data_IF_804287169376
#
_entry.id   IF_804287169376
#
_cell.length_a   1.000
_cell.length_b   1.000
_cell.length_c   1.000
_cell.angle_alpha   90.00
_cell.angle_beta   90.00
_cell.angle_gamma   90.00
#
_symmetry.space_group_name_H-M   'P 1'
#
loop_
_entity.id
_entity.type
_entity.pdbx_description
1 polymer ?
#
# COMPACT_ATOMS: atom_id res chain seq x y z
N UNK A 1 4.43 0.10 -1.29
CA UNK A 1 3.69 -1.31 -1.34
C UNK A 1 2.46 -0.64 -1.18
N UNK A 2 0.97 -1.16 -2.30
CA UNK A 2 -0.67 -1.28 -1.81
C UNK A 2 -0.85 -2.11 -0.80
N UNK A 3 -1.71 -1.02 -0.58
CA UNK A 3 -2.61 -1.97 0.93
C UNK A 3 -4.00 -1.53 0.58
N UNK A 4 -4.88 -2.22 1.36
CA UNK A 4 -6.67 -1.90 0.99
C UNK A 4 -6.87 -1.74 2.44
N UNK A 5 -7.57 -0.48 2.53
CA UNK A 5 -8.22 -0.58 3.47
C UNK A 5 -9.98 0.26 3.59
N UNK A 6 -10.61 -0.73 4.70
CA UNK A 6 -12.00 -0.52 4.59
C UNK A 6 -12.40 1.11 5.10
N UNK A 7 -13.02 2.31 4.64
CA UNK A 7 -13.11 3.61 4.99
C UNK A 7 -14.33 3.36 5.50
N UNK A 8 -15.04 3.96 6.31
CA UNK A 8 -16.63 3.83 6.72
C UNK A 8 -16.81 5.82 6.53
N UNK A 9 -17.77 6.78 6.05
CA UNK A 9 -18.27 7.35 6.05
C UNK A 9 -20.11 7.87 6.16
N UNK A 10 -20.12 9.16 6.27
CA UNK A 10 -21.58 9.28 6.82
C UNK A 10 -21.33 10.19 5.67
N UNK A 11 -22.55 10.05 4.90
CA UNK A 11 -23.06 11.20 3.88
C UNK A 11 -24.26 11.38 4.02
N UNK A 12 -24.76 11.96 3.42
CA UNK A 12 -26.73 12.49 3.72
C UNK A 12 -27.55 11.51 2.46
N UNK A 13 -28.64 11.49 2.45
CA UNK A 13 -28.95 10.60 1.58
C UNK A 13 -29.61 11.72 0.34
N UNK A 14 -29.22 11.12 -1.00
CA UNK A 14 -29.41 11.99 -2.56
C UNK A 14 -30.65 11.15 -2.95
N UNK A 15 -31.39 12.69 -2.68
CA UNK A 15 -32.90 12.63 -2.95
C UNK A 15 -33.59 12.01 -4.69
N UNK A 16 -34.22 11.84 -5.41
CA UNK A 16 -34.59 11.08 -6.42
C UNK A 16 -33.88 12.00 -7.74
N UNK A 17 -34.05 13.00 -7.48
CA UNK A 17 -33.54 14.51 -8.42
C UNK A 17 -31.78 14.63 -8.11
N UNK A 18 -31.13 14.37 -7.59
CA UNK A 18 -29.91 14.08 -7.31
C UNK A 18 -29.14 15.49 -6.41
N UNK A 19 -30.82 16.15 -5.52
CA UNK A 19 -30.51 17.05 -4.56
C UNK A 19 -30.16 16.34 -3.29
N UNK A 20 -29.12 17.15 -2.18
CA UNK A 20 -29.23 16.66 -1.15
C UNK A 20 -30.15 16.78 -0.36
N UNK A 21 -31.07 16.25 0.40
CA UNK A 21 -32.02 16.28 1.70
C UNK A 21 -31.49 17.15 2.84
N UNK A 22 -30.35 17.81 2.86
CA UNK A 22 -30.10 18.98 3.95
C UNK A 22 -29.19 20.15 3.45
N UNK A 23 -29.35 21.13 3.65
CA UNK A 23 -28.35 22.27 3.83
C UNK A 23 -27.50 22.57 3.21
N UNK A 24 -27.58 23.91 3.04
CA UNK A 24 -26.22 25.22 2.90
C UNK A 24 -25.54 24.99 3.30
N UNK A 25 -24.42 23.77 2.84
CA UNK A 25 -23.28 24.49 3.47
C UNK A 25 -22.36 25.13 2.62
N UNK A 26 -22.33 26.00 2.92
CA UNK A 26 -21.42 27.48 2.08
C UNK A 26 -19.94 26.66 1.56
N UNK A 27 -20.00 27.21 -0.05
CA UNK A 27 -18.79 26.56 -0.72
C UNK A 27 -17.74 27.33 -0.30
N UNK A 28 -16.83 26.42 0.88
CA UNK A 28 -15.43 26.88 0.19
C UNK A 28 -14.91 26.65 -0.66
N UNK A 29 -14.67 27.82 -1.41
CA UNK A 29 -13.69 28.04 -2.40
C UNK A 29 -12.22 27.27 -1.75
N UNK A 30 -12.20 26.56 -2.26
CA UNK A 30 -10.63 25.72 -2.85
C UNK A 30 -9.70 25.93 -3.87
N UNK A 31 -9.69 26.71 -4.34
CA UNK A 31 -8.88 26.91 -5.83
C UNK A 31 -8.18 26.36 -5.66
N UNK A 32 -6.81 26.17 -4.86
CA UNK A 32 -5.60 25.88 -5.24
C UNK A 32 -5.56 24.39 -5.00
N UNK A 33 -5.16 23.12 -6.28
CA UNK A 33 -4.53 22.20 -6.07
C UNK A 33 -5.59 21.32 -6.71
N UNK A 34 -6.50 21.46 -7.70
CA UNK A 34 -6.89 20.83 -8.91
C UNK A 34 -5.81 19.86 -9.75
N UNK A 35 -4.58 19.30 -9.42
CA UNK A 35 -3.73 18.65 -9.86
C UNK A 35 -3.80 17.10 -9.69
N UNK A 36 -4.98 16.87 -9.72
CA UNK A 36 -5.31 15.25 -10.05
C UNK A 36 -6.54 15.02 -11.09
N UNK A 37 -6.13 14.80 -12.55
CA UNK A 37 -6.76 14.86 -13.52
C UNK A 37 -8.05 13.78 -13.32
N UNK A 38 -9.39 14.20 -12.89
CA UNK A 38 -10.29 14.09 -13.39
C UNK A 38 -11.18 14.09 -14.44
N UNK A 39 -10.41 13.67 -16.18
CA UNK A 39 -10.74 13.65 -17.55
C UNK A 39 -10.92 12.08 -17.55
N UNK A 40 -12.05 11.90 -17.65
CA UNK A 40 -12.52 11.29 -18.26
C UNK A 40 -14.09 12.12 -19.21
N UNK A 41 -14.46 12.03 -20.53
CA UNK A 41 -15.17 12.56 -21.40
C UNK A 41 -16.20 11.16 -21.02
N UNK A 42 -17.40 11.25 -20.25
CA UNK A 42 -18.04 10.43 -19.86
C UNK A 42 -19.63 10.70 -20.72
N UNK A 43 -20.49 10.32 -22.03
CA UNK A 43 -21.95 10.84 -22.15
C UNK A 43 -22.57 11.19 -20.74
N UNK A 44 -23.05 12.48 -20.76
CA UNK A 44 -23.39 13.08 -19.60
C UNK A 44 -24.95 13.22 -19.59
N UNK A 45 -25.86 12.13 -19.60
CA UNK A 45 -26.98 11.66 -19.40
C UNK A 45 -28.13 11.37 -18.71
N UNK A 46 -27.69 10.53 -17.87
CA UNK A 46 -27.97 9.40 -16.30
C UNK A 46 -26.88 9.22 -15.23
N UNK A 47 -26.12 10.36 -15.07
CA UNK A 47 -24.53 9.73 -14.37
C UNK A 47 -25.20 10.43 -13.05
N UNK A 48 -26.24 11.54 -12.65
CA UNK A 48 -26.58 12.51 -11.87
C UNK A 48 -25.94 11.50 -10.31
N UNK A 49 -26.69 10.35 -9.96
CA UNK A 49 -26.99 10.44 -8.60
C UNK A 49 -25.10 9.46 -8.32
N UNK A 50 -24.79 8.73 -9.20
CA UNK A 50 -23.65 8.33 -9.09
C UNK A 50 -22.72 8.77 -8.74
N UNK A 51 -22.21 9.51 -10.06
CA UNK A 51 -21.19 10.61 -9.92
C UNK A 51 -21.27 11.80 -8.81
N UNK A 52 -22.20 11.99 -8.06
CA UNK A 52 -22.55 12.74 -6.76
C UNK A 52 -22.30 11.88 -5.54
N UNK A 53 -22.89 10.60 -5.21
CA UNK A 53 -22.36 9.52 -4.46
C UNK A 53 -21.36 9.51 -4.32
N UNK A 54 -20.63 9.47 -5.33
CA UNK A 54 -19.05 9.28 -5.72
C UNK A 54 -18.07 10.59 -5.02
N UNK A 55 -18.58 12.06 -5.59
CA UNK A 55 -17.87 12.99 -4.97
C UNK A 55 -17.94 13.10 -3.70
N UNK A 56 -19.02 12.66 -3.15
CA UNK A 56 -19.44 12.83 -1.76
C UNK A 56 -18.76 11.95 -0.69
N UNK A 57 -18.33 10.71 -1.40
CA UNK A 57 -17.53 9.79 -0.35
C UNK A 57 -16.24 10.26 -0.33
N UNK A 58 -15.80 10.86 -1.79
CA UNK A 58 -14.62 10.87 -2.28
C UNK A 58 -14.26 12.07 -1.10
N UNK A 59 -14.62 12.91 -0.98
CA UNK A 59 -14.82 13.91 -0.24
C UNK A 59 -14.56 13.91 1.17
N UNK A 60 -15.43 13.19 1.63
CA UNK A 60 -15.60 12.46 3.53
C UNK A 60 -14.22 11.26 3.71
N UNK A 61 -13.88 10.63 2.44
CA UNK A 61 -12.57 9.71 2.72
C UNK A 61 -11.49 10.66 2.85
N UNK A 62 -11.28 11.63 1.81
CA UNK A 62 -10.31 12.45 1.62
C UNK A 62 -10.21 13.46 3.01
N UNK A 63 -10.83 13.72 3.75
CA UNK A 63 -10.57 14.50 5.34
C UNK A 63 -10.43 13.79 5.78
N UNK A 64 -10.55 12.45 6.12
CA UNK A 64 -10.07 11.81 7.20
C UNK A 64 -9.29 11.26 6.69
N UNK A 65 -8.62 11.06 5.16
CA UNK A 65 -7.55 10.17 5.30
C UNK A 65 -6.25 11.76 5.24
N UNK A 66 -6.66 13.22 5.15
CA UNK A 66 -5.65 13.74 5.01
C UNK A 66 -4.85 14.06 5.76
N UNK A 67 -4.85 13.42 7.55
CA UNK A 67 -4.27 13.64 8.60
C UNK A 67 -3.29 12.62 8.79
N UNK A 68 -3.47 11.81 7.34
CA UNK A 68 -1.89 10.36 7.78
C UNK A 68 -1.68 10.97 6.36
N UNK A 69 -1.48 11.75 5.77
CA UNK A 69 -0.64 12.12 4.74
C UNK A 69 0.78 12.24 4.77
N UNK A 70 1.83 11.78 4.13
CA UNK A 70 3.27 11.76 4.61
C UNK A 70 3.49 12.85 4.18
N UNK A 71 3.11 13.45 2.86
CA UNK A 71 3.65 15.08 2.67
C UNK A 71 2.38 15.92 2.79
N UNK A 72 1.79 15.70 4.20
CA UNK A 72 0.74 16.66 4.89
C UNK A 72 1.64 17.95 4.92
N UNK A 73 1.23 19.31 4.99
CA UNK A 73 2.10 20.31 4.95
C UNK A 73 1.53 21.80 6.20
N UNK A 74 0.38 20.73 6.87
CA UNK A 74 -0.51 21.60 8.03
C UNK A 74 -0.07 21.73 9.30
N UNK A 75 0.52 22.77 9.57
CA UNK A 75 1.31 22.70 10.64
C UNK A 75 1.33 21.73 12.01
N UNK A 76 0.05 22.29 11.96
CA UNK A 76 -1.01 21.27 13.18
C UNK A 76 -0.62 19.60 13.07
N UNK A 77 -0.25 18.96 12.11
CA UNK A 77 0.03 17.60 11.94
C UNK A 77 1.69 17.02 11.90
N UNK A 78 2.29 18.60 11.64
CA UNK A 78 3.70 18.12 11.56
C UNK A 78 4.49 18.85 12.79
N UNK A 79 5.45 17.40 12.81
CA UNK A 79 6.43 17.45 14.15
C UNK A 79 7.80 17.65 13.12
N UNK A 80 8.82 18.72 14.18
CA UNK A 80 10.20 18.23 13.99
C UNK A 80 10.84 17.48 14.22
N UNK A 81 11.39 16.24 13.33
CA UNK A 81 12.17 15.48 13.47
C UNK A 81 13.68 15.53 13.78
N UNK A 82 14.08 15.72 15.22
CA UNK A 82 15.53 16.25 15.22
C UNK A 82 16.51 15.11 15.01
N UNK A 83 17.33 15.33 14.32
CA UNK A 83 18.53 14.55 13.60
C UNK A 83 19.66 14.98 14.11
N UNK A 84 20.16 15.72 14.75
CA UNK A 84 21.20 16.17 15.33
C UNK A 84 22.20 15.14 15.74
N UNK A 85 21.95 14.87 16.76
CA UNK A 85 22.45 13.23 17.57
C UNK A 85 23.16 12.63 16.50
N UNK A 86 22.38 11.89 15.17
CA UNK A 86 22.85 10.99 14.58
C UNK A 86 23.50 11.59 13.33
N UNK A 87 23.48 12.88 13.08
CA UNK A 87 24.28 13.64 11.84
C UNK A 87 25.77 13.66 12.82
N UNK A 88 25.69 14.20 14.11
CA UNK A 88 27.13 14.69 14.45
C UNK A 88 28.13 13.46 14.65
N UNK A 89 27.13 11.87 14.77
CA UNK A 89 27.61 10.48 15.54
C UNK A 89 28.19 10.18 14.10
N UNK A 90 27.38 10.61 13.15
CA UNK A 90 27.79 10.07 11.76
C UNK A 90 28.98 10.91 11.02
N UNK A 91 29.34 12.33 11.46
CA UNK A 91 30.64 12.92 11.06
C UNK A 91 31.69 12.56 11.23
N UNK A 92 31.62 12.51 12.53
CA UNK A 92 32.95 11.21 13.67
C UNK A 92 33.07 10.07 12.80
N UNK A 93 32.22 9.40 11.93
CA UNK A 93 32.49 8.31 11.69
C UNK A 93 33.53 8.23 10.57
N UNK A 94 33.43 7.13 9.82
CA UNK A 94 34.20 6.72 8.51
C UNK A 94 33.95 6.36 7.39
N UNK A 95 33.99 6.33 5.87
CA UNK A 95 33.72 5.54 4.93
C UNK A 95 35.02 5.01 4.44
N UNK A 96 34.50 3.87 3.23
CA UNK A 96 35.40 3.58 2.46
C UNK A 96 35.21 4.74 0.90
N UNK A 97 36.20 4.96 0.59
CA UNK A 97 36.84 5.80 -0.41
C UNK A 97 37.61 5.68 -1.82
N UNK A 98 36.85 6.34 -3.21
CA UNK A 98 38.52 6.04 -3.87
C UNK A 98 39.02 7.23 -4.26
N UNK A 99 40.19 7.29 -4.30
CA UNK A 99 40.89 8.26 -4.65
C UNK A 99 41.23 7.60 -6.16
N UNK A 100 40.89 8.56 -7.15
CA UNK A 100 40.78 9.03 -8.73
C UNK A 100 42.05 9.34 -9.03
N UNK A 101 42.49 9.10 -10.13
CA UNK A 101 43.74 9.61 -11.10
C UNK A 101 44.12 10.89 -10.83
N UNK A 102 42.95 11.97 -10.98
CA UNK A 102 43.28 13.11 -10.36
C UNK A 102 43.94 14.16 -9.14
N UNK A 103 43.55 12.78 -8.37
CA UNK A 103 43.44 13.50 -7.31
C UNK A 103 42.21 13.32 -6.20
N UNK A 104 40.66 13.41 -6.49
CA UNK A 104 39.67 13.51 -6.40
C UNK A 104 39.54 12.16 -5.36
N UNK A 105 38.82 12.36 -4.49
CA UNK A 105 38.57 11.23 -3.37
C UNK A 105 36.76 11.69 -3.47
N UNK A 106 36.21 10.30 -3.48
CA UNK A 106 34.89 10.16 -3.46
C UNK A 106 34.54 9.21 -2.63
N UNK A 107 33.40 8.74 -1.96
CA UNK A 107 32.63 8.04 -1.30
C UNK A 107 32.78 6.35 -2.35
N UNK A 108 33.22 5.84 -1.66
CA UNK A 108 32.69 4.32 -2.92
C UNK A 108 31.55 3.86 -3.75
N UNK A 109 30.57 4.04 -2.72
CA UNK A 109 29.33 3.83 -3.11
C UNK A 109 28.26 5.00 -4.08
N UNK A 110 29.22 6.22 -3.90
CA UNK A 110 28.92 7.34 -4.97
C UNK A 110 28.10 7.36 -6.39
N UNK A 111 27.23 7.53 -6.75
CA UNK A 111 27.15 7.09 -8.11
C UNK A 111 27.78 8.53 -8.86
N UNK A 112 28.21 8.18 -9.78
CA UNK A 112 28.61 6.66 -10.86
C UNK A 112 29.57 5.53 -10.23
N UNK A 113 30.33 6.04 -9.15
CA UNK A 113 31.43 4.56 -8.62
C UNK A 113 30.70 3.68 -7.98
N UNK A 114 29.81 3.33 -7.14
CA UNK A 114 29.09 2.86 -6.20
C UNK A 114 28.94 1.70 -7.03
N UNK A 115 28.01 1.59 -8.91
CA UNK A 115 27.47 0.52 -9.25
C UNK A 115 28.66 -0.03 -10.03
N UNK A 116 29.94 0.55 -10.00
CA UNK A 116 31.14 0.66 -11.47
C UNK A 116 32.35 0.09 -10.81
N UNK A 117 32.63 0.25 -9.56
CA UNK A 117 33.61 0.07 -8.54
C UNK A 117 33.81 -0.84 -7.43
N UNK A 118 34.12 -1.89 -7.09
CA UNK A 118 34.00 -3.08 -5.88
C UNK A 118 35.36 -3.11 -5.09
N UNK A 119 35.36 -2.56 -4.23
CA UNK A 119 37.06 -2.41 -3.06
C UNK A 119 36.77 -4.34 -2.57
N UNK A 120 37.65 -4.61 -3.12
CA UNK A 120 38.08 -6.02 -2.20
C UNK A 120 39.42 -6.14 -2.14
N UNK A 121 39.81 -6.69 -0.53
CA UNK A 121 40.98 -6.78 -0.06
C UNK A 121 41.70 -5.34 -0.19
N UNK A 122 41.40 -4.14 0.15
CA UNK A 122 41.75 -3.38 -0.36
C UNK A 122 42.40 -2.10 -1.55
N UNK A 123 41.56 -3.13 -2.64
CA UNK A 123 42.28 -3.33 -4.39
C UNK A 123 40.97 -2.67 -4.82
N UNK A 124 40.61 -2.15 -5.95
CA UNK A 124 39.51 -2.07 -6.55
C UNK A 124 39.27 -2.47 -7.84
N UNK A 125 38.29 -3.15 -8.21
CA UNK A 125 37.96 -3.95 -9.42
C UNK A 125 36.79 -3.23 -9.93
N UNK A 126 36.53 -3.76 -11.57
CA UNK A 126 35.56 -3.02 -12.06
C UNK A 126 34.70 -4.11 -12.16
N UNK A 127 33.05 -3.57 -12.26
CA UNK A 127 32.58 -4.93 -12.40
C UNK A 127 31.29 -4.67 -13.73
N UNK A 128 31.41 -5.71 -14.23
CA UNK A 128 30.67 -5.81 -15.39
C UNK A 128 28.83 -5.53 -15.47
N UNK A 129 28.43 -4.89 -15.69
CA UNK A 129 26.90 -4.84 -16.25
C UNK A 129 25.98 -5.91 -16.28
N UNK A 130 26.69 -7.28 -16.52
CA UNK A 130 25.72 -8.36 -16.64
C UNK A 130 25.08 -9.14 -15.15
N UNK A 131 24.27 -10.29 -15.58
CA UNK A 131 23.27 -11.11 -14.07
C UNK A 131 24.23 -11.74 -13.19
N UNK A 132 25.50 -12.02 -13.94
CA UNK A 132 26.55 -12.17 -12.72
C UNK A 132 27.69 -11.14 -12.41
N UNK A 133 27.98 -10.70 -11.69
CA UNK A 133 28.54 -9.36 -11.90
C UNK A 133 30.54 -10.24 -11.68
N UNK A 134 31.01 -10.15 -13.25
CA UNK A 134 32.40 -10.15 -13.11
C UNK A 134 33.40 -9.33 -12.45
N UNK A 135 33.73 -9.51 -11.93
CA UNK A 135 34.91 -8.45 -10.96
C UNK A 135 36.21 -8.74 -11.99
N UNK A 136 36.44 -7.25 -12.72
CA UNK A 136 38.02 -7.61 -13.56
C UNK A 136 38.43 -6.35 -13.05
N UNK A 137 40.11 -6.95 -12.24
CA UNK A 137 40.56 -6.14 -12.22
C UNK A 137 42.03 -5.21 -13.74
N UNK A 138 40.38 -3.92 -14.40
CA UNK A 138 40.91 -3.43 -15.64
C UNK A 138 41.59 -2.20 -15.16
N UNK A 139 42.76 -1.53 -16.26
CA UNK A 139 43.82 -0.65 -16.64
C UNK A 139 43.30 0.35 -15.62
N UNK A 140 41.53 0.80 -15.99
CA UNK A 140 41.10 2.00 -15.05
C UNK A 140 41.00 1.77 -13.66
N UNK A 141 40.66 0.92 -12.69
CA UNK A 141 40.29 -0.02 -11.58
C UNK A 141 41.92 -0.30 -10.67
N UNK A 142 42.55 -0.71 -11.64
CA UNK A 142 44.22 -0.15 -11.49
C UNK A 142 44.79 1.18 -11.06
N UNK A 143 44.25 2.31 -11.46
CA UNK A 143 44.38 3.69 -11.53
C UNK A 143 43.96 4.53 -10.03
N UNK A 144 42.36 3.75 -10.06
CA UNK A 144 41.92 3.87 -8.58
C UNK A 144 42.75 3.26 -7.77
N UNK A 145 42.63 4.04 -6.36
CA UNK A 145 43.26 3.84 -5.09
C UNK A 145 42.34 3.83 -3.98
N UNK A 146 41.76 2.52 -3.86
CA UNK A 146 41.08 2.17 -2.06
C UNK A 146 41.71 2.69 -0.97
N UNK A 147 40.48 3.78 0.04
CA UNK A 147 40.94 4.10 0.83
C UNK A 147 39.80 3.52 1.93
N UNK A 148 40.32 3.01 2.74
CA UNK A 148 39.10 1.99 3.72
C UNK A 148 39.23 3.14 5.04
N UNK A 149 38.19 3.22 5.24
CA UNK A 149 38.03 3.90 7.05
C UNK A 149 38.40 5.03 6.55
N UNK A 150 38.09 6.25 5.55
CA UNK A 150 38.60 7.44 5.44
C UNK A 150 37.54 8.20 6.05
N UNK A 151 38.23 9.43 6.85
CA UNK A 151 37.49 9.95 7.89
C UNK A 151 36.56 11.29 6.73
N UNK A 152 35.36 11.08 7.34
CA UNK A 152 34.00 11.77 7.05
C UNK A 152 34.75 12.93 6.84
N UNK A 153 35.14 14.04 8.46
CA UNK A 153 35.67 15.09 8.42
C UNK A 153 37.00 15.56 7.45
N UNK A 154 37.29 14.52 6.89
CA UNK A 154 38.37 14.86 5.95
C UNK A 154 37.75 15.19 4.74
N UNK A 155 36.61 14.42 4.51
CA UNK A 155 35.79 14.63 3.05
C UNK A 155 34.93 15.69 2.87
N UNK A 156 34.33 15.53 3.78
CA UNK A 156 33.17 17.26 4.26
C UNK A 156 33.88 18.38 5.13
N UNK A 157 33.90 19.64 4.75
CA UNK A 157 34.75 20.49 4.96
C UNK A 157 33.98 20.99 6.66
N UNK A 158 32.72 21.11 6.93
CA UNK A 158 32.25 20.82 7.96
C UNK A 158 30.71 20.39 7.93
N UNK A 159 30.21 19.99 9.27
CA UNK A 159 29.02 19.09 9.36
C UNK A 159 27.78 19.66 9.07
N UNK A 160 27.76 21.07 8.48
CA UNK A 160 26.54 21.59 7.67
C UNK A 160 26.61 20.61 6.33
N UNK A 161 27.36 20.94 5.44
CA UNK A 161 27.62 20.78 4.22
C UNK A 161 27.87 18.97 4.34
N UNK A 162 28.14 18.22 5.35
CA UNK A 162 27.79 16.77 5.50
C UNK A 162 26.68 16.31 5.75
N UNK A 163 25.70 17.11 6.43
CA UNK A 163 24.23 16.82 6.65
C UNK A 163 23.24 17.02 5.82
N UNK A 164 23.79 17.70 4.34
CA UNK A 164 22.90 17.88 3.28
C UNK A 164 23.55 17.19 2.30
N UNK A 165 24.85 16.73 2.44
CA UNK A 165 25.41 16.36 0.95
C UNK A 165 25.20 14.61 1.87
N UNK A 166 25.27 14.32 2.15
CA UNK A 166 24.88 12.59 2.82
C UNK A 166 23.15 12.32 3.29
N UNK A 167 22.43 13.60 4.20
CA UNK A 167 21.64 12.90 4.91
C UNK A 167 20.07 13.63 4.05
N UNK A 168 20.89 14.52 3.14
CA UNK A 168 19.50 15.21 2.57
C UNK A 168 19.03 16.63 3.32
N UNK A 169 19.96 16.46 4.92
CA UNK A 169 18.86 17.56 6.35
C UNK A 169 19.78 18.46 6.20
N UNK A 170 18.69 19.40 6.50
CA UNK A 170 19.13 21.17 6.75
C UNK A 170 19.37 21.30 8.48
N UNK A 171 19.85 22.52 8.41
CA UNK A 171 20.55 22.96 10.13
C UNK A 171 19.00 23.80 9.79
N UNK A 172 17.64 23.66 10.99
CA UNK A 172 17.16 24.86 11.10
C UNK A 172 17.30 25.77 12.02
N UNK A 173 17.19 26.52 11.94
CA UNK A 173 17.42 28.16 12.94
C UNK A 173 16.58 28.24 14.00
N UNK A 174 15.19 27.87 14.02
CA UNK A 174 14.38 27.74 14.47
C UNK A 174 14.15 26.42 15.62
N UNK A 175 14.42 25.78 15.26
CA UNK A 175 14.80 24.82 16.18
C UNK A 175 15.69 24.53 16.75
N UNK A 176 16.81 25.14 16.38
CA UNK A 176 18.04 25.30 16.38
C UNK A 176 19.08 23.72 15.99
N UNK A 177 18.61 23.40 15.55
CA UNK A 177 18.79 21.40 15.27
C UNK A 177 19.16 20.97 13.84
N UNK A 178 19.31 19.82 13.63
CA UNK A 178 19.39 19.35 12.07
C UNK A 178 18.35 19.04 12.09
N UNK A 179 17.55 18.71 10.85
CA UNK A 179 16.40 18.16 11.16
C UNK A 179 15.71 18.50 10.30
N UNK A 180 13.92 17.86 9.81
CA UNK A 180 13.44 18.30 8.76
C UNK A 180 11.55 17.95 9.92
N UNK A 181 10.71 19.04 9.24
CA UNK A 181 9.37 18.54 9.66
C UNK A 181 8.47 17.19 8.80
N UNK A 182 7.91 16.62 9.47
CA UNK A 182 7.36 15.31 8.65
C UNK A 182 6.18 14.90 9.62
N UNK A 183 4.74 14.49 8.98
CA UNK A 183 3.82 14.10 9.47
C UNK A 183 4.41 13.17 10.33
N UNK A 184 4.30 12.63 11.83
CA UNK A 184 4.40 11.22 12.28
C UNK A 184 3.25 10.69 12.49
N UNK A 185 2.02 10.89 11.75
CA UNK A 185 1.00 9.99 11.57
C UNK A 185 1.32 9.50 10.07
N UNK A 186 1.52 10.01 9.33
CA UNK A 186 2.23 9.65 7.86
C UNK A 186 2.16 8.15 7.67
N UNK A 187 0.96 7.78 6.85
CA UNK A 187 0.69 6.14 6.67
C UNK A 187 0.83 6.53 5.28
N UNK A 188 0.78 7.26 4.40
CA UNK A 188 0.07 7.17 2.94
C UNK A 188 0.60 8.24 1.82
N UNK A 189 1.31 8.07 0.86
CA UNK A 189 1.82 9.35 -0.11
C UNK A 189 1.43 8.85 -1.37
N UNK A 190 0.02 8.15 -1.57
CA UNK A 190 -1.10 8.08 -2.47
C UNK A 190 -2.30 7.45 -2.42
N UNK A 191 -3.55 7.58 -2.72
CA UNK A 191 -4.30 6.59 -2.67
C UNK A 191 -5.13 6.90 -4.05
N UNK A 192 -6.11 5.99 -3.52
CA UNK A 192 -7.11 6.20 -5.07
C UNK A 192 -8.63 5.16 -4.21
N UNK A 193 -9.81 5.83 -4.82
CA UNK A 193 -10.85 4.82 -3.74
C UNK A 193 -11.13 3.62 -5.30
N UNK A 194 -11.18 2.48 -4.84
CA UNK A 194 -11.56 1.39 -5.73
C UNK A 194 -9.64 0.67 -6.15
N UNK A 195 -9.43 1.62 -6.60
CA UNK A 195 -7.70 1.40 -7.12
C UNK A 195 -7.12 -0.37 -7.84
N UNK A 196 -6.82 -1.42 -6.96
CA UNK A 196 -6.63 -2.40 -7.29
C UNK A 196 -7.58 -3.65 -7.12
N UNK A 197 -8.45 -2.89 -6.09
CA UNK A 197 -9.59 -3.86 -5.56
C UNK A 197 -10.63 -3.12 -6.12
N UNK A 198 -11.09 -3.01 -7.39
CA UNK A 198 -12.76 -2.57 -7.78
C UNK A 198 -13.68 -3.76 -7.73
N UNK A 199 -13.43 -4.62 -7.29
CA UNK A 199 -14.74 -5.83 -7.28
C UNK A 199 -14.73 -6.62 -6.22
N UNK A 200 -15.26 -6.21 -5.14
CA UNK A 200 -14.63 -6.57 -3.48
C UNK A 200 -16.57 -6.34 -2.96
N UNK A 201 -17.00 -5.25 -3.36
CA UNK A 201 -18.68 -5.22 -2.88
C UNK A 201 -19.69 -5.84 -4.08
N UNK A 202 -20.70 -6.11 -3.90
CA UNK A 202 -21.64 -6.58 -4.39
C UNK A 202 -22.99 -5.73 -4.03
N UNK A 203 -23.36 -5.27 -5.18
CA UNK A 203 -25.47 -4.57 -4.45
C UNK A 203 -25.99 -5.21 -5.69
N UNK A 204 -27.56 -4.92 -5.37
CA UNK A 204 -28.32 -5.41 -6.34
C UNK A 204 -28.00 -4.54 -7.73
N UNK A 205 -28.43 -4.91 -8.93
CA UNK A 205 -28.70 -4.44 -10.16
C UNK A 205 -29.58 -2.94 -9.73
N UNK A 206 -30.49 -3.00 -9.11
CA UNK A 206 -31.20 -1.67 -9.01
C UNK A 206 -30.40 -0.94 -7.68
N UNK A 207 -29.62 -1.31 -7.21
CA UNK A 207 -28.87 -0.05 -6.43
C UNK A 207 -28.42 0.94 -7.06
N UNK A 208 -28.77 2.50 -6.27
CA UNK A 208 -28.59 3.80 -6.75
C UNK A 208 -27.62 4.20 -6.78
N UNK A 209 -27.31 4.02 -5.34
CA UNK A 209 -26.04 4.82 -4.74
C UNK A 209 -24.56 3.98 -4.43
N UNK A 210 -24.16 4.15 -5.04
CA UNK A 210 -22.63 2.73 -5.55
C UNK A 210 -22.13 3.73 -6.83
N UNK A 211 -21.01 3.25 -6.62
CA UNK A 211 -19.83 3.41 -7.69
C UNK A 211 -18.82 2.41 -8.10
N UNK A 212 -18.28 2.25 -8.81
CA UNK A 212 -17.53 1.41 -9.52
C UNK A 212 -15.65 2.35 -9.40
N UNK A 213 -15.14 2.02 -8.61
CA UNK A 213 -13.70 2.83 -8.62
C UNK A 213 -13.27 3.39 -9.46
N UNK A 214 -12.63 4.09 -9.93
CA UNK A 214 -10.83 4.20 -11.50
C UNK A 214 -10.79 2.90 -10.56
N UNK A 215 -10.10 2.46 -11.87
CA UNK A 215 -9.63 1.30 -12.09
C UNK A 215 -8.08 1.62 -12.53
N UNK A 216 -6.84 1.81 -11.80
CA UNK A 216 -5.78 2.45 -12.37
C UNK A 216 -4.59 1.39 -12.57
N UNK A 217 -4.73 0.45 -11.88
CA UNK A 217 -4.16 -0.94 -12.56
C UNK A 217 -4.95 -2.16 -12.19
N UNK A 218 -4.55 -3.07 -12.83
CA UNK A 218 -5.29 -3.88 -12.45
C UNK A 218 -4.23 -5.29 -12.54
N UNK A 219 -3.52 -5.59 -11.69
CA UNK A 219 -2.50 -6.98 -11.81
C UNK A 219 -3.01 -8.47 -12.93
N UNK A 220 -4.42 -8.17 -12.65
CA UNK A 220 -5.62 -9.14 -13.52
C UNK A 220 -5.97 -8.68 -14.87
N UNK A 221 -6.01 -8.81 -16.07
CA UNK A 221 -6.02 -8.55 -17.18
C UNK A 221 -7.89 -9.00 -17.61
N UNK A 222 -8.48 -9.63 -16.25
CA UNK A 222 -9.63 -10.45 -16.17
C UNK A 222 -10.70 -9.46 -15.12
N UNK A 223 -11.92 -9.26 -15.89
CA UNK A 223 -12.93 -8.90 -15.55
C UNK A 223 -13.54 -9.69 -14.91
N UNK A 224 -13.73 -9.72 -13.54
CA UNK A 224 -14.47 -10.77 -12.78
C UNK A 224 -16.18 -10.42 -13.09
N UNK A 225 -16.87 -11.47 -13.67
CA UNK A 225 -18.59 -11.12 -14.10
C UNK A 225 -18.76 -11.27 -12.76
N UNK A 226 -20.07 -10.23 -12.22
CA UNK A 226 -20.29 -10.36 -10.98
C UNK A 226 -21.83 -11.07 -11.20
N UNK A 227 -22.10 -11.94 -10.41
CA UNK A 227 -23.70 -12.79 -10.18
C UNK A 227 -24.51 -12.22 -10.63
N UNK A 228 -25.24 -12.93 -11.75
CA UNK A 228 -26.67 -12.56 -11.98
C UNK A 228 -27.50 -11.45 -11.10
N UNK A 229 -28.17 -10.45 -11.85
CA UNK A 229 -28.17 -9.65 -10.72
C UNK A 229 -27.95 -8.61 -9.55
N UNK A 230 -26.53 -8.65 -9.88
CA UNK A 230 -25.94 -7.84 -9.17
C UNK A 230 -24.94 -7.59 -10.13
N UNK A 231 -24.10 -6.16 -9.12
CA UNK A 231 -22.88 -5.77 -9.76
C UNK A 231 -21.29 -4.88 -8.61
N UNK A 232 -20.84 -4.99 -8.95
CA UNK A 232 -19.53 -4.72 -8.00
C UNK A 232 -19.35 -3.60 -8.18
N UNK A 233 -18.95 -2.53 -6.77
CA UNK A 233 -18.80 -1.73 -6.19
C UNK A 233 -17.58 -1.74 -5.39
N UNK A 234 -16.81 -0.34 -5.49
CA UNK A 234 -15.84 -0.02 -4.46
C UNK A 234 -16.97 0.79 -3.25
N UNK A 235 -17.95 1.62 -3.19
CA UNK A 235 -18.76 1.60 -2.02
C UNK A 235 -19.76 1.87 -2.66
N UNK A 236 -20.53 1.35 -0.99
CA UNK A 236 -22.33 1.44 -0.86
C UNK A 236 -22.93 1.99 0.43
N UNK A 237 -23.84 1.79 0.77
CA UNK A 237 -24.32 1.80 2.09
C UNK A 237 -24.33 0.19 2.46
N UNK A 238 -23.71 0.18 4.04
CA UNK A 238 -23.83 -0.87 4.73
C UNK A 238 -25.29 -1.40 4.36
N UNK A 239 -26.69 -1.00 3.87
CA UNK A 239 -27.65 -1.90 3.74
C UNK A 239 -28.21 -2.62 2.50
N UNK A 240 -27.25 -1.83 1.53
CA UNK A 240 -27.29 -2.36 -0.09
C UNK A 240 -26.42 -3.33 -0.21
N UNK A 241 -25.22 -3.63 0.88
CA UNK A 241 -24.13 -4.46 0.04
C UNK A 241 -24.46 -6.14 0.65
N UNK A 242 -24.92 -6.73 -0.25
CA UNK A 242 -25.47 -7.91 -0.38
C UNK A 242 -24.45 -9.03 0.31
N UNK A 243 -24.41 -9.30 1.50
CA UNK A 243 -23.19 -9.85 2.22
C UNK A 243 -23.37 -11.56 1.66
N UNK A 244 -24.61 -11.99 1.89
CA UNK A 244 -24.74 -13.15 1.83
C UNK A 244 -24.69 -13.67 -0.10
N UNK A 245 -24.68 -13.26 -0.78
CA UNK A 245 -24.46 -13.13 -2.23
C UNK A 245 -22.93 -12.82 -2.58
N UNK A 246 -21.92 -12.13 -1.83
CA UNK A 246 -20.52 -12.29 -1.76
C UNK A 246 -20.28 -12.98 -1.19
N UNK A 247 -20.63 -13.89 0.06
CA UNK A 247 -20.07 -15.07 0.47
C UNK A 247 -20.68 -16.44 -0.38
N UNK A 248 -21.53 -16.37 -0.96
CA UNK A 248 -22.06 -17.76 -1.70
C UNK A 248 -21.04 -17.54 -2.97
N UNK A 249 -20.35 -16.02 -3.89
CA UNK A 249 -19.80 -15.66 -4.98
C UNK A 249 -18.23 -16.55 -3.99
N UNK A 250 -17.62 -16.29 -3.40
CA UNK A 250 -16.45 -16.29 -2.37
C UNK A 250 -16.49 -17.90 -2.31
N UNK A 251 -17.28 -18.13 -1.50
CA UNK A 251 -17.43 -20.31 -1.73
C UNK A 251 -17.35 -21.12 -2.68
N UNK A 252 -18.40 -20.41 -4.00
CA UNK A 252 -18.07 -21.21 -4.99
C UNK A 252 -16.74 -21.10 -6.01
N UNK A 253 -15.97 -20.14 -5.76
CA UNK A 253 -15.11 -19.50 -6.31
C UNK A 253 -13.48 -20.42 -5.67
N UNK A 254 -13.62 -20.95 -4.18
CA UNK A 254 -13.10 -21.69 -3.69
C UNK A 254 -13.41 -23.20 -4.12
N UNK A 255 -14.44 -23.30 -3.92
CA UNK A 255 -15.25 -25.46 -4.62
C UNK A 255 -14.64 -25.05 -6.04
N UNK A 256 -14.46 -24.31 -6.75
CA UNK A 256 -14.21 -23.95 -8.26
C UNK A 256 -12.53 -24.49 -8.50
N UNK A 257 -11.72 -23.53 -7.47
CA UNK A 257 -10.34 -24.25 -7.03
C UNK A 257 -9.61 -25.35 -6.74
N UNK A 258 -10.15 -25.64 -5.74
CA UNK A 258 -10.31 -26.68 -5.32
C UNK A 258 -10.59 -27.93 -6.27
N UNK A 259 -11.81 -28.29 -7.05
CA UNK A 259 -11.82 -28.79 -8.25
C UNK A 259 -10.51 -28.93 -9.41
N UNK A 260 -9.86 -27.32 -9.54
CA UNK A 260 -8.93 -27.16 -10.82
C UNK A 260 -7.83 -27.80 -10.04
N UNK A 261 -7.51 -27.94 -8.55
CA UNK A 261 -6.11 -28.39 -8.12
C UNK A 261 -6.49 -30.12 -8.00
N UNK A 262 -7.74 -29.92 -7.53
CA UNK A 262 -7.64 -31.97 -7.95
C UNK A 262 -8.15 -32.57 -9.02
N UNK A 263 -8.21 -31.79 -9.93
CA UNK A 263 -8.26 -32.56 -11.80
C UNK A 263 -6.80 -32.42 -12.17
N UNK A 264 -6.10 -31.38 -11.61
CA UNK A 264 -4.51 -31.32 -12.22
C UNK A 264 -3.90 -32.20 -11.11
N UNK A 265 -3.72 -32.33 -10.27
CA UNK A 265 -3.22 -33.60 -9.30
C UNK A 265 -3.28 -34.62 -10.03
N UNK A 266 -4.78 -35.55 -10.25
CA UNK A 266 -5.05 -36.65 -10.80
C UNK A 266 -4.79 -36.34 -12.35
N UNK A 267 -5.09 -35.72 -13.13
CA UNK A 267 -4.01 -35.15 -14.99
C UNK A 267 -3.20 -35.83 -15.17
N UNK A 268 -2.39 -34.83 -14.00
CA UNK A 268 -0.92 -33.76 -14.67
C UNK A 268 -1.33 -32.47 -15.16
N UNK A 269 -2.41 -32.39 -15.81
CA UNK A 269 -2.97 -31.50 -16.99
C UNK A 269 -3.01 -29.96 -16.22
N UNK A 270 -1.79 -29.12 -15.71
CA UNK A 270 -2.11 -27.95 -15.22
C UNK A 270 -2.75 -26.84 -15.67
N UNK A 271 -3.84 -25.93 -14.71
CA UNK A 271 -4.39 -24.82 -15.63
C UNK A 271 -3.69 -23.62 -15.48
N UNK A 272 -3.93 -22.68 -16.47
CA UNK A 272 -2.90 -21.53 -16.09
C UNK A 272 -2.58 -20.74 -15.57
N UNK A 273 -3.84 -20.63 -14.31
CA UNK A 273 -3.61 -19.92 -13.10
C UNK A 273 -3.06 -20.04 -11.96
N UNK A 274 -2.88 -21.88 -12.13
CA UNK A 274 -2.53 -22.57 -10.89
C UNK A 274 -0.33 -22.87 -11.01
N UNK A 275 0.47 -21.93 -10.42
CA UNK A 275 1.44 -22.19 -10.74
C UNK A 275 2.03 -23.12 -8.64
N UNK A 276 2.35 -24.26 -9.71
CA UNK A 276 2.78 -25.35 -8.71
C UNK A 276 3.54 -26.45 -9.45
N UNK A 277 3.45 -27.63 -9.34
CA UNK A 277 3.85 -28.74 -9.31
C UNK A 277 3.92 -30.00 -9.10
N UNK A 278 2.80 -30.69 -9.54
CA UNK A 278 2.61 -32.15 -9.13
C UNK A 278 3.70 -33.02 -8.36
N UNK A 279 3.91 -33.22 -6.95
CA UNK A 279 4.41 -34.32 -6.47
C UNK A 279 3.94 -35.00 -5.50
N UNK A 280 4.54 -36.51 -5.14
CA UNK A 280 4.08 -37.51 -4.60
C UNK A 280 3.05 -37.39 -3.78
N UNK A 281 2.73 -36.36 -2.74
CA UNK A 281 2.07 -36.23 -1.95
C UNK A 281 1.00 -35.06 -2.01
N UNK A 282 0.62 -34.29 -3.13
CA UNK A 282 0.54 -33.31 -3.68
C UNK A 282 0.35 -31.87 -4.44
N UNK A 283 0.39 -30.95 -4.58
CA UNK A 283 0.37 -29.80 -5.06
C UNK A 283 1.36 -28.57 -4.64
N UNK A 284 2.77 -28.70 -4.67
CA UNK A 284 3.23 -27.50 -4.37
C UNK A 284 4.34 -26.12 -5.32
N UNK A 285 4.20 -25.45 -5.05
CA UNK A 285 4.36 -23.95 -5.31
C UNK A 285 5.84 -23.54 -5.03
N UNK A 286 6.43 -24.41 -4.10
CA UNK A 286 7.88 -23.68 -3.47
C UNK A 286 7.84 -23.11 -2.39
N UNK A 287 7.03 -22.98 -1.78
CA UNK A 287 6.76 -22.61 -0.59
C UNK A 287 5.80 -23.84 0.47
N UNK A 288 4.64 -23.68 -0.35
CA UNK A 288 3.41 -24.09 0.87
C UNK A 288 2.91 -25.45 -0.26
N UNK A 289 2.00 -26.39 0.12
CA UNK A 289 1.09 -26.87 -0.55
C UNK A 289 0.08 -26.00 -1.07
N UNK A 290 -0.58 -26.04 -1.76
CA UNK A 290 -1.20 -25.64 -3.12
C UNK A 290 -2.92 -26.46 -2.35
N UNK A 291 -2.46 -28.10 -2.15
CA UNK A 291 -3.13 -29.47 -2.61
C UNK A 291 -2.40 -30.18 -1.51
N UNK A 292 -2.81 -31.16 -1.10
CA UNK A 292 -2.54 -32.31 -0.63
C UNK A 292 -3.77 -33.80 -0.81
N UNK A 293 -2.63 -34.57 -1.24
CA UNK A 293 -2.84 -35.64 -2.16
C UNK A 293 -4.56 -36.46 -1.16
N UNK A 294 -5.51 -36.59 -1.47
CA UNK A 294 -6.66 -36.64 -0.62
C UNK A 294 -7.59 -35.94 0.36
N UNK A 295 -7.02 -34.76 0.15
CA UNK A 295 -7.43 -33.82 1.36
C UNK A 295 -8.89 -33.67 0.97
N UNK A 296 -9.71 -33.55 1.73
CA UNK A 296 -11.44 -33.05 1.35
C UNK A 296 -11.60 -31.22 1.30
N UNK A 297 -12.79 -30.95 0.63
CA UNK A 297 -12.90 -29.71 0.22
C UNK A 297 -12.99 -28.77 2.02
N UNK A 298 -13.80 -29.34 2.83
CA UNK A 298 -13.55 -28.92 4.09
C UNK A 298 -12.07 -28.40 4.63
N UNK A 299 -11.07 -29.50 4.64
CA UNK A 299 -10.20 -29.82 5.68
C UNK A 299 -9.41 -28.67 4.21
N UNK A 300 -9.56 -28.19 2.74
CA UNK A 300 -8.95 -27.74 1.81
C UNK A 300 -9.50 -25.84 2.39
N UNK A 301 -10.62 -25.84 2.82
CA UNK A 301 -11.17 -24.46 3.40
C UNK A 301 -10.61 -23.86 4.08
N UNK A 302 -10.40 -24.93 5.18
CA UNK A 302 -10.01 -24.46 6.66
C UNK A 302 -8.30 -24.12 6.46
N UNK A 303 -7.72 -24.59 5.57
CA UNK A 303 -6.01 -24.50 5.49
C UNK A 303 -6.02 -22.81 4.66
N UNK A 304 -6.68 -23.12 3.63
CA UNK A 304 -6.82 -21.91 2.64
C UNK A 304 -7.41 -21.25 2.41
N UNK A 305 -8.40 -21.29 3.21
CA UNK A 305 -9.71 -19.62 3.33
C UNK A 305 -9.64 -19.12 4.95
N UNK A 306 -8.78 -18.78 4.79
CA UNK A 306 -8.52 -17.71 6.19
C UNK A 306 -9.98 -16.66 6.32
N UNK A 307 -10.42 -17.01 5.62
CA UNK A 307 -11.76 -15.90 6.14
C UNK A 307 -12.94 -17.21 6.33
N UNK A 308 -13.13 -18.42 6.50
CA UNK A 308 -14.31 -19.24 6.20
C UNK A 308 -14.94 -19.78 7.34
N UNK A 309 -14.19 -19.00 8.62
CA UNK A 309 -15.00 -18.47 9.97
C UNK A 309 -15.82 -17.27 10.07
N UNK A 310 -15.55 -16.54 9.00
CA UNK A 310 -15.34 -15.30 8.71
C UNK A 310 -16.85 -14.62 9.10
N UNK A 311 -17.83 -13.47 9.24
CA UNK A 311 -18.90 -13.35 9.25
C UNK A 311 -19.01 -12.44 7.81
N UNK A 312 -18.15 -12.11 7.68
CA UNK A 312 -17.64 -10.99 6.06
C UNK A 312 -17.11 -11.63 5.27
N UNK A 313 -16.99 -11.88 3.67
CA UNK A 313 -16.18 -12.33 3.29
C UNK A 313 -14.82 -10.87 2.84
N UNK A 314 -14.68 -10.14 3.51
CA UNK A 314 -13.22 -9.35 3.44
C UNK A 314 -12.42 -9.62 4.69
N UNK A 315 -11.60 -9.24 4.11
CA UNK A 315 -9.95 -8.94 5.41
C UNK A 315 -9.09 -7.65 4.27
N UNK A 316 -9.31 -6.54 4.80
CA UNK A 316 -8.78 -5.20 4.06
C UNK A 316 -7.13 -5.69 5.08
N UNK A 317 -6.48 -4.77 4.73
CA UNK A 317 -5.06 -4.54 5.34
C UNK A 317 -5.57 -3.46 6.79
N UNK A 318 -6.33 -2.60 6.81
CA UNK A 318 -6.76 -1.35 7.46
C UNK A 318 -7.93 -0.88 7.66
N UNK A 319 -8.39 -0.20 8.86
CA UNK A 319 -9.57 0.22 8.54
C UNK A 319 -9.44 2.13 9.11
N UNK A 320 -10.32 2.72 8.28
CA UNK A 320 -10.61 3.59 8.49
C UNK A 320 -12.02 4.25 9.30
N UNK A 321 -12.18 4.22 10.63
CA UNK A 321 -13.91 4.63 10.98
C UNK A 321 -14.36 5.89 10.59
N UNK A 322 -15.59 5.99 10.88
CA UNK A 322 -16.28 7.00 10.67
C UNK A 322 -15.89 8.67 11.86
N UNK A 323 -14.88 8.60 12.33
CA UNK A 323 -14.18 9.04 13.22
C UNK A 323 -12.89 9.71 12.95
N UNK A 324 -12.40 9.11 11.84
CA UNK A 324 -11.10 9.25 11.10
C UNK A 324 -9.84 8.57 12.20
N UNK A 325 -10.37 7.45 13.11
CA UNK A 325 -9.29 6.83 13.39
C UNK A 325 -8.67 6.05 12.46
N UNK A 326 -7.56 5.48 12.42
CA UNK A 326 -6.70 4.60 11.52
C UNK A 326 -6.41 3.42 12.32
N UNK A 327 -6.90 1.98 12.35
CA UNK A 327 -6.89 0.69 12.74
C UNK A 327 -6.11 -0.13 11.81
N UNK A 328 -4.67 -0.45 11.79
CA UNK A 328 -3.58 -1.37 11.30
C UNK A 328 -3.62 -2.42 11.68
N UNK A 329 -3.57 -3.83 10.65
CA UNK A 329 -3.41 -5.15 11.09
C UNK A 329 -2.12 -5.57 11.60
N UNK A 330 -1.36 -4.87 11.37
CA UNK A 330 0.18 -4.49 11.62
C UNK A 330 0.17 -3.56 12.97
N UNK A 331 1.45 -4.03 13.83
CA UNK A 331 1.68 -3.11 15.16
C UNK A 331 2.17 -1.95 15.15
N UNK A 332 2.24 -1.63 13.78
CA UNK A 332 2.89 -0.10 13.21
C UNK A 332 2.52 1.19 14.06
N UNK A 333 1.32 1.17 14.37
CA UNK A 333 0.49 2.57 14.87
C UNK A 333 0.02 2.03 16.46
N UNK A 334 0.26 0.59 16.64
CA UNK A 334 0.37 0.68 18.29
C UNK A 334 1.07 1.07 19.67
N UNK A 335 0.18 2.00 20.36
CA UNK A 335 1.24 2.37 21.24
C UNK A 335 1.96 0.93 21.87
N UNK A 336 3.52 1.03 22.51
CA UNK A 336 4.67 0.06 22.46
C UNK A 336 4.05 -0.54 23.60
N UNK A 337 2.63 0.12 24.64
CA UNK A 337 2.36 -0.96 25.78
C UNK A 337 1.08 -2.24 25.78
N UNK A 338 0.96 -2.36 24.69
CA UNK A 338 0.17 -3.31 24.48
C UNK A 338 1.06 -4.77 24.32
N UNK A 339 0.55 -5.63 24.99
CA UNK A 339 1.78 -6.93 25.53
C UNK A 339 1.11 -7.84 24.56
N UNK A 340 1.88 -9.06 24.01
CA UNK A 340 1.47 -9.68 22.48
C UNK A 340 0.17 -10.54 23.46
N UNK A 341 -0.05 -10.87 24.34
CA UNK A 341 -0.75 -12.02 24.69
C UNK A 341 -2.52 -11.47 24.43
N UNK A 342 -2.67 -10.59 24.45
CA UNK A 342 -3.80 -9.58 24.55
C UNK A 342 -4.53 -9.38 23.39
N UNK A 343 -3.88 -9.95 22.23
CA UNK A 343 -4.51 -9.19 20.80
C UNK A 343 -5.40 -9.75 20.01
N UNK A 344 -6.55 -9.59 19.96
CA UNK A 344 -7.92 -10.25 19.47
C UNK A 344 -7.24 -10.25 17.74
N UNK A 345 -7.92 -11.64 17.01
CA UNK A 345 -7.28 -11.78 15.86
C UNK A 345 -7.46 -10.51 14.77
N UNK A 346 -7.20 -10.28 14.04
CA UNK A 346 -7.68 -8.63 12.90
C UNK A 346 -9.33 -9.41 12.48
N UNK A 347 -9.59 -10.10 12.12
CA UNK A 347 -10.62 -10.93 11.43
C UNK A 347 -11.96 -10.43 12.45
N UNK A 348 -11.21 -10.52 13.64
CA UNK A 348 -12.39 -10.11 14.73
C UNK A 348 -12.82 -8.37 14.80
N UNK A 349 -11.49 -8.29 14.74
CA UNK A 349 -11.76 -6.66 14.78
C UNK A 349 -12.42 -5.69 13.47
N UNK A 350 -12.07 -6.58 12.33
CA UNK A 350 -12.44 -6.22 11.04
C UNK A 350 -14.21 -6.10 11.32
N UNK A 351 -15.13 -7.66 11.64
CA UNK A 351 -16.42 -7.99 12.19
C UNK A 351 -16.47 -6.60 13.15
N UNK A 352 -16.40 -6.53 14.65
CA UNK A 352 -16.64 -5.54 15.05
C UNK A 352 -16.49 -4.16 14.73
N UNK A 353 -15.64 -4.00 13.52
CA UNK A 353 -15.88 -2.53 12.94
C UNK A 353 -17.01 -2.51 12.00
N UNK A 354 -17.29 -3.79 11.15
CA UNK A 354 -18.73 -3.67 10.12
C UNK A 354 -19.77 -3.97 10.90
N UNK A 355 -19.62 -4.40 12.18
CA UNK A 355 -20.83 -4.23 12.82
C UNK A 355 -21.44 -3.45 13.73
N UNK A 356 -20.35 -2.76 13.75
CA UNK A 356 -20.32 -0.96 14.72
C UNK A 356 -21.33 0.16 13.47
N UNK A 357 -21.55 -0.24 11.96
CA UNK A 357 -21.58 0.60 11.05
C UNK A 357 -23.11 0.67 11.18
N UNK A 358 -23.72 1.37 10.88
CA UNK A 358 -25.62 2.07 10.40
C UNK A 358 -25.51 1.86 9.32
N UNK A 359 -27.20 1.22 9.09
CA UNK A 359 -27.13 1.15 7.66
C UNK A 359 -27.60 2.00 6.77
N UNK A 360 -27.46 3.20 7.29
CA UNK A 360 -26.77 4.43 6.11
C UNK A 360 -25.51 4.65 6.22
N UNK A 361 -24.41 4.62 7.02
CA UNK A 361 -23.54 4.52 6.52
C UNK A 361 -22.64 4.26 5.18
N UNK A 362 -22.09 4.42 4.77
CA UNK A 362 -21.49 4.11 3.56
C UNK A 362 -19.34 3.51 3.89
N UNK A 363 -19.82 2.10 3.33
CA UNK A 363 -17.88 1.79 3.72
C UNK A 363 -17.78 1.74 1.76
N UNK A 364 -16.94 2.38 1.77
CA UNK A 364 -15.90 2.19 0.81
C UNK A 364 -14.43 1.71 0.78
N UNK A 365 -14.03 0.80 -0.36
CA UNK A 365 -12.89 0.22 -0.75
C UNK A 365 -11.69 1.64 -1.10
N UNK A 366 -10.36 1.82 -0.38
CA UNK A 366 -9.56 2.36 -0.57
C UNK A 366 -8.37 1.48 -0.82
N UNK A 367 -7.30 1.73 -2.14
CA UNK A 367 -6.36 1.83 -2.12
C UNK A 367 -5.17 2.77 -2.14
N UNK A 368 -4.38 2.53 -0.98
CA UNK A 368 -2.89 3.42 -0.59
C UNK A 368 -1.68 2.68 -0.98
N UNK A 369 -0.76 3.73 -1.14
CA UNK A 369 0.75 3.20 -1.64
C UNK A 369 1.50 3.83 -0.13
N UNK A 370 2.33 3.06 0.43
CA UNK A 370 3.50 3.45 1.49
C UNK A 370 5.00 2.88 0.53
#
# INVERSE_FOLDING_TARGET
>A
MHFMTLAAVEIPEINEYGENACIEAEVINHEQDRQTSCKGEHDHEETGVQDKFYCMVHDAVAEKMQKYCEGDTDPKNMKFCDCTERIEAGYEGTVDCLKLPQGTIVPYFDSPYGNRFVIRDGKVFEADAGPVHQLRRTKRAKSIRALTGYPLKKLYPDIYRFAVEWFGIEYSEKESAFGYYMNPNGIWDWYEIGGRWPYLLLVKDTCREYFSGQISWTWRDETVEPPRGYRWTSGARMRDIEWQAMWAWHRARQEERFGELEDFFRTGERPKNIYGKRIEDGIWDGNSYLYHRGESLEDYLKREDWLHESRYPLCPHDLLDKKGGWHASDDRLSEPEETEDCKEPWNARVEEFLDSLADDDVLAIVDYHR
#
